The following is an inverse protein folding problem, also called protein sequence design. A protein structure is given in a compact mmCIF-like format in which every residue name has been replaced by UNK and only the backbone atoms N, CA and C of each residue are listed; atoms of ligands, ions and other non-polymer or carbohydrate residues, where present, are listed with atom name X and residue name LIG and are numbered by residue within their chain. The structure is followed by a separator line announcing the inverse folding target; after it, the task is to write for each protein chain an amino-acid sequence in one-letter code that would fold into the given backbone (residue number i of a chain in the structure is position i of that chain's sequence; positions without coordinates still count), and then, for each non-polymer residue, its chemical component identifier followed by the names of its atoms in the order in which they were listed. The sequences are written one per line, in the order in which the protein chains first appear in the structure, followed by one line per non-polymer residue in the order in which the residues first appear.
data_IF_133256425017
#
_entry.id   IF_133256425017
#
_cell.length_a   1.000
_cell.length_b   1.000
_cell.length_c   1.000
_cell.angle_alpha   90.00
_cell.angle_beta   90.00
_cell.angle_gamma   90.00
#
_symmetry.space_group_name_H-M   'P 1'
#
loop_
_entity.id
_entity.type
_entity.pdbx_description
1 polymer ?
#
# COMPACT_ATOMS: atom_id res chain seq x y z
N UNK A 1 11.18 4.08 3.26
CA UNK A 1 10.36 2.73 4.19
C UNK A 1 9.12 3.46 4.96
N UNK A 2 8.67 3.38 5.50
CA UNK A 2 7.37 3.89 6.07
C UNK A 2 8.04 2.87 8.11
N UNK A 3 8.65 4.56 8.77
CA UNK A 3 9.82 3.75 9.94
C UNK A 3 8.33 4.34 11.09
N UNK A 4 7.50 3.39 11.35
CA UNK A 4 6.75 3.90 12.59
C UNK A 4 7.54 3.33 13.85
N UNK A 5 7.91 4.16 14.87
CA UNK A 5 8.51 4.30 15.97
C UNK A 5 7.06 3.96 16.72
N UNK A 6 5.74 4.37 16.72
CA UNK A 6 4.89 3.92 17.64
C UNK A 6 3.58 3.33 17.30
N UNK A 7 2.84 4.18 15.60
CA UNK A 7 1.48 3.20 15.22
C UNK A 7 1.70 4.07 13.78
N UNK A 8 1.80 2.70 12.97
CA UNK A 8 0.98 2.70 11.48
C UNK A 8 -0.48 2.53 11.45
N UNK A 9 -1.15 3.33 10.59
CA UNK A 9 -2.23 2.59 9.99
C UNK A 9 -2.13 2.51 8.41
N UNK A 10 -2.47 1.53 8.03
CA UNK A 10 -2.63 0.99 6.89
C UNK A 10 -4.01 1.07 6.43
N UNK A 11 -4.26 1.54 4.76
CA UNK A 11 -5.36 1.35 4.26
C UNK A 11 -5.05 0.76 2.99
N UNK A 12 -6.33 -0.08 2.41
CA UNK A 12 -6.45 -0.37 1.25
C UNK A 12 -7.21 0.22 0.47
N UNK A 13 -6.87 0.20 -0.94
CA UNK A 13 -7.37 0.32 -2.14
C UNK A 13 -7.95 -0.89 -3.09
N UNK A 14 -9.35 -1.04 -3.40
CA UNK A 14 -9.66 -1.58 -4.73
C UNK A 14 -9.33 -1.43 -6.25
N UNK A 15 -9.37 -0.35 -6.45
CA UNK A 15 -9.74 0.58 -6.78
C UNK A 15 -8.46 1.50 -7.86
N UNK A 16 -7.18 1.01 -7.32
CA UNK A 16 -6.24 2.00 -7.95
C UNK A 16 -5.92 3.29 -7.42
N UNK A 17 -6.37 3.34 -5.90
CA UNK A 17 -5.95 4.30 -5.11
C UNK A 17 -7.04 5.56 -5.38
N UNK A 18 -7.91 5.20 -6.12
CA UNK A 18 -8.93 6.36 -6.19
C UNK A 18 -9.94 6.28 -5.01
N UNK A 19 -10.32 5.39 -4.01
CA UNK A 19 -10.77 5.32 -2.50
C UNK A 19 -10.01 4.23 -1.98
N UNK A 20 -9.66 5.24 -0.80
CA UNK A 20 -8.96 4.27 0.12
C UNK A 20 -9.85 4.28 1.61
N UNK A 21 -9.48 2.28 2.22
CA UNK A 21 -10.45 2.26 3.21
C UNK A 21 -9.25 1.87 4.21
N UNK A 22 -9.36 2.07 5.44
CA UNK A 22 -8.91 1.83 6.67
C UNK A 22 -8.53 -0.13 6.96
N UNK A 23 -7.58 -0.64 7.44
CA UNK A 23 -7.48 -2.19 7.33
C UNK A 23 -7.20 -2.13 8.90
N UNK A 24 -8.14 -3.36 8.90
CA UNK A 24 -7.42 -3.64 10.82
C UNK A 24 -6.27 -4.41 11.04
N UNK A 25 -5.56 -3.30 12.01
CA UNK A 25 -4.29 -3.94 12.14
C UNK A 25 -4.00 -5.20 13.25
N UNK A 26 -3.87 -6.29 13.02
CA UNK A 26 -3.17 -7.46 14.25
C UNK A 26 -2.26 -6.61 14.97
N UNK A 27 -3.10 -6.90 15.97
CA UNK A 27 -2.43 -6.75 17.81
C UNK A 27 -1.31 -8.15 17.60
N UNK A 28 -0.08 -7.68 18.56
CA UNK A 28 0.33 -6.79 19.26
C UNK A 28 0.99 -5.68 18.05
N UNK A 29 0.84 -4.38 18.00
CA UNK A 29 1.66 -3.56 17.09
C UNK A 29 2.71 -2.99 17.88
N UNK A 30 4.20 -3.12 17.30
CA UNK A 30 5.24 -2.98 18.37
C UNK A 30 6.05 -1.69 17.22
N UNK A 31 6.76 -1.00 18.10
CA UNK A 31 7.70 -0.47 17.58
C UNK A 31 8.61 -0.56 16.33
N UNK A 32 8.76 -0.12 15.43
CA UNK A 32 10.49 -0.70 14.66
C UNK A 32 9.88 -1.97 13.98
N UNK A 33 8.86 -2.42 14.17
CA UNK A 33 8.37 -4.51 13.64
C UNK A 33 7.16 -3.89 12.09
N UNK A 34 7.32 -5.05 11.66
CA UNK A 34 6.42 -5.57 10.66
C UNK A 34 4.81 -5.67 11.39
N UNK A 35 4.30 -4.94 10.61
CA UNK A 35 3.05 -5.08 11.08
C UNK A 35 1.71 -5.73 10.57
N UNK A 36 1.38 -6.85 10.38
CA UNK A 36 -0.26 -7.33 9.30
C UNK A 36 -0.91 -6.82 9.42
N UNK A 37 -2.09 -6.16 8.79
CA UNK A 37 -3.09 -5.64 8.72
C UNK A 37 -4.06 -6.47 7.51
N UNK A 38 -5.33 -6.71 7.59
CA UNK A 38 -6.66 -7.45 6.71
C UNK A 38 -7.56 -6.09 6.82
N UNK A 39 -7.89 -6.31 5.61
CA UNK A 39 -9.56 -5.42 4.83
C UNK A 39 -10.33 -6.59 4.17
N UNK A 40 -11.39 -7.38 4.87
CA UNK A 40 -12.53 -7.88 4.50
C UNK A 40 -12.88 -7.41 3.47
N UNK A 41 -12.62 -7.89 1.92
CA UNK A 41 -13.57 -7.38 0.64
C UNK A 41 -13.90 -8.37 -0.13
N UNK A 42 -15.47 -8.09 -0.11
CA UNK A 42 -16.31 -9.24 -1.37
C UNK A 42 -16.27 -8.58 -3.01
N UNK A 43 -15.22 -9.12 -3.60
CA UNK A 43 -14.93 -9.07 -4.96
C UNK A 43 -16.31 -9.41 -5.75
N UNK A 44 -16.36 -8.65 -6.56
CA UNK A 44 -17.53 -9.05 -7.41
C UNK A 44 -17.39 -9.63 -9.31
N UNK A 45 -15.72 -10.06 -8.97
CA UNK A 45 -15.42 -10.70 -9.91
C UNK A 45 -15.09 -10.34 -11.30
N UNK A 46 -15.10 -8.38 -11.25
CA UNK A 46 -14.22 -7.84 -12.22
C UNK A 46 -13.31 -7.49 -11.96
N UNK A 47 -12.28 -7.06 -12.62
CA UNK A 47 -11.08 -6.28 -12.64
C UNK A 47 -10.59 -5.26 -11.73
N UNK A 48 -9.89 -5.42 -11.01
CA UNK A 48 -9.64 -4.66 -9.81
C UNK A 48 -8.08 -4.30 -9.43
N UNK A 49 -7.87 -3.42 -9.05
CA UNK A 49 -6.31 -2.79 -8.93
C UNK A 49 -6.12 -2.31 -7.48
N UNK A 50 -5.54 -3.66 -6.62
CA UNK A 50 -5.29 -3.80 -4.94
C UNK A 50 -3.79 -2.94 -5.18
N UNK A 51 -4.37 -1.77 -4.21
CA UNK A 51 -2.87 -0.80 -3.49
C UNK A 51 -3.15 -1.15 -2.40
N UNK A 52 -2.09 -0.83 -1.22
CA UNK A 52 -1.77 -0.68 0.31
C UNK A 52 -1.12 0.78 0.30
N UNK A 53 -0.97 1.64 1.19
CA UNK A 53 -0.33 2.82 1.65
C UNK A 53 -0.68 2.17 3.30
N UNK A 54 1.00 2.98 3.60
CA UNK A 54 0.91 2.98 5.47
C UNK A 54 0.78 4.41 5.74
N UNK A 55 0.46 5.10 6.92
CA UNK A 55 0.59 6.42 7.22
C UNK A 55 1.66 5.78 8.55
N UNK A 56 2.44 6.90 8.94
CA UNK A 56 3.13 6.61 10.03
C UNK A 56 2.72 7.83 11.18
N UNK A 57 3.43 8.02 12.51
CA UNK A 57 3.07 8.81 13.34
C UNK A 57 3.48 10.18 13.04
N UNK A 58 4.02 10.56 12.11
CA UNK A 58 4.17 11.76 11.44
C UNK A 58 3.64 12.60 10.88
N UNK A 59 2.41 11.64 10.04
CA UNK A 59 1.55 11.64 9.20
C UNK A 59 2.40 11.59 8.15
N UNK A 60 3.41 11.58 7.76
CA UNK A 60 4.26 10.86 6.32
C UNK A 60 3.25 9.74 6.05
N UNK A 61 2.76 9.88 4.93
CA UNK A 61 2.09 8.77 4.21
C UNK A 61 2.58 8.07 3.00
N UNK A 62 2.96 6.61 2.91
CA UNK A 62 3.49 6.35 1.44
C UNK A 62 3.63 6.58 0.21
N UNK A 63 4.42 7.24 -0.76
CA UNK A 63 4.46 7.69 -1.86
C UNK A 63 3.60 6.99 -2.98
N UNK A 64 2.82 7.13 -3.62
CA UNK A 64 3.12 6.61 -5.13
C UNK A 64 4.21 6.54 -5.92
N UNK A 65 4.50 5.26 -6.87
CA UNK A 65 6.01 5.67 -7.88
C UNK A 65 5.77 7.12 -8.42
N UNK A 66 5.26 7.83 -8.60
CA UNK A 66 5.42 8.75 -9.53
C UNK A 66 6.16 9.51 -8.70
N UNK A 67 5.11 9.87 -7.38
CA UNK A 67 5.73 11.12 -6.36
C UNK A 67 7.07 11.15 -6.18
N UNK A 68 8.33 9.34 -5.29
CA UNK A 68 8.53 8.92 -5.45
C UNK A 68 9.87 9.53 -6.48
N UNK A 69 9.14 9.28 -7.77
CA UNK A 69 10.55 9.20 -9.18
C UNK A 69 10.60 11.02 -9.25
N UNK A 70 9.58 11.76 -9.04
CA UNK A 70 9.46 13.16 -9.13
C UNK A 70 10.50 13.94 -8.32
N UNK A 71 11.16 13.25 -7.13
CA UNK A 71 12.28 13.41 -6.15
C UNK A 71 13.18 13.26 -6.53
N UNK A 72 12.98 11.93 -7.04
CA UNK A 72 14.76 11.16 -6.57
C UNK A 72 15.36 10.67 -8.55
N UNK A 73 14.52 10.91 -9.36
CA UNK A 73 14.70 10.50 -10.93
C UNK A 73 14.05 8.93 -10.84
N UNK A 74 14.32 8.28 -11.97
CA UNK A 74 14.37 7.16 -12.26
C UNK A 74 15.40 5.77 -12.09
N UNK A 75 16.71 6.58 -11.23
CA UNK A 75 17.89 5.44 -11.09
C UNK A 75 17.98 5.42 -9.92
N UNK A 76 16.78 5.70 -8.97
CA UNK A 76 17.00 5.40 -7.82
C UNK A 76 16.49 3.96 -7.23
N UNK A 77 16.90 2.99 -6.75
CA UNK A 77 16.87 1.51 -6.81
C UNK A 77 16.91 1.47 -5.09
N UNK A 78 17.46 2.64 -4.42
CA UNK A 78 17.74 2.05 -2.80
C UNK A 78 16.24 2.52 -1.69
N UNK A 79 15.80 2.73 -0.97
CA UNK A 79 14.84 2.76 -0.11
C UNK A 79 13.28 3.22 -1.21
N UNK A 80 13.14 2.23 -1.95
CA UNK A 80 12.13 2.25 -2.98
C UNK A 80 11.15 1.60 -1.60
N UNK A 81 10.01 2.53 -1.40
CA UNK A 81 8.49 2.64 -0.27
C UNK A 81 7.27 3.28 -1.65
N UNK A 82 7.57 2.96 -2.56
CA UNK A 82 6.13 3.36 -3.86
C UNK A 82 5.55 2.50 -2.69
N UNK A 83 4.14 3.22 -2.81
CA UNK A 83 2.73 1.99 -2.84
C UNK A 83 2.90 1.02 -4.37
N UNK A 84 2.63 -0.36 -4.29
CA UNK A 84 2.77 -1.33 -4.84
C UNK A 84 1.30 -1.54 -5.13
N UNK A 85 1.18 -1.74 -6.39
CA UNK A 85 -0.14 -1.95 -6.92
C UNK A 85 0.05 -3.53 -7.59
N UNK A 86 -1.46 -4.40 -7.62
CA UNK A 86 -1.78 -5.75 -8.56
C UNK A 86 -2.96 -5.19 -8.72
N UNK A 87 -3.13 -6.15 -10.17
CA UNK A 87 -4.05 -5.97 -10.84
C UNK A 87 -4.59 -7.62 -10.91
N UNK A 88 -5.53 -7.66 -9.90
CA UNK A 88 -6.51 -8.83 -10.25
C UNK A 88 -7.43 -8.95 -11.19
N UNK A 89 -7.01 -9.91 -12.08
CA UNK A 89 -8.37 -10.18 -13.35
C UNK A 89 -9.25 -10.75 -12.95
N UNK A 90 -10.40 -10.69 -13.98
CA UNK A 90 -11.97 -11.39 -13.87
C UNK A 90 -11.49 -12.80 -13.47
N UNK A 91 -10.65 -13.76 -13.94
CA UNK A 91 -10.56 -14.83 -13.52
C UNK A 91 -9.37 -15.22 -12.77
N UNK A 92 -9.18 -14.31 -11.61
CA UNK A 92 -8.45 -14.38 -10.25
C UNK A 92 -7.03 -14.34 -10.67
N UNK A 93 -6.37 -14.15 -12.01
CA UNK A 93 -5.17 -13.77 -11.88
C UNK A 93 -4.48 -12.69 -11.27
N UNK A 94 -3.50 -12.83 -10.69
CA UNK A 94 -2.69 -11.53 -9.94
C UNK A 94 -1.52 -11.60 -10.55
N UNK A 95 -1.26 -10.25 -11.24
CA UNK A 95 -0.32 -9.48 -11.68
C UNK A 95 0.74 -8.71 -10.77
N UNK A 96 1.54 -8.01 -11.37
CA UNK A 96 2.31 -7.18 -10.79
C UNK A 96 2.12 -6.16 -11.76
N UNK A 97 1.85 -5.04 -11.27
CA UNK A 97 1.42 -3.53 -12.49
C UNK A 97 1.81 -2.30 -11.68
N UNK A 98 2.83 -1.65 -12.77
CA UNK A 98 2.62 -0.40 -11.92
C UNK A 98 1.64 0.69 -13.02
N UNK A 99 1.04 1.36 -11.71
CA UNK A 99 -0.03 2.19 -11.98
C UNK A 99 -0.26 3.38 -11.49
#
# INVERSE_FOLDING_TARGET
MVGARRRAHGEVSTDGGRRWQAAELQAPVLPIAHTRFRLPWRWDGRDALLQSRCTDETGYVQPTLAELSAVRGLRSHYHQNAIQSWKVAADGRVSNVHA
#
